data_IF_257008161262
#
_entry.id   IF_257008161262
#
_cell.length_a   1.000
_cell.length_b   1.000
_cell.length_c   1.000
_cell.angle_alpha   90.00
_cell.angle_beta   90.00
_cell.angle_gamma   90.00
#
_symmetry.space_group_name_H-M   'P 1'
#
loop_
_entity.id
_entity.type
_entity.pdbx_description
1 polymer ?
#
# COMPACT_ATOMS: atom_id res chain seq x y z
N UNK A 1 -19.49 -8.28 16.94
CA UNK A 1 -18.70 -9.45 15.83
C UNK A 1 -19.27 -7.83 14.45
N UNK A 2 -20.88 -7.63 14.40
CA UNK A 2 -21.67 -6.74 12.96
C UNK A 2 -21.16 -5.12 13.00
N UNK A 3 -20.46 -4.80 13.49
CA UNK A 3 -20.17 -3.25 14.00
C UNK A 3 -18.89 -2.51 13.19
N UNK A 4 -17.83 -3.66 13.58
CA UNK A 4 -16.13 -3.14 13.31
C UNK A 4 -15.81 -4.13 12.02
N UNK A 5 -16.21 -5.10 11.81
CA UNK A 5 -15.83 -6.23 10.85
C UNK A 5 -14.70 -6.94 11.72
N UNK A 6 -13.91 -8.19 11.38
CA UNK A 6 -13.05 -9.01 12.02
C UNK A 6 -11.61 -8.57 11.71
N UNK A 7 -11.29 -7.80 10.26
CA UNK A 7 -10.10 -7.76 10.14
C UNK A 7 -9.46 -6.40 10.65
N UNK A 8 -10.91 -5.15 10.59
CA UNK A 8 -10.16 -4.26 11.72
C UNK A 8 -9.81 -4.46 13.38
N UNK A 9 -10.73 -5.56 13.86
CA UNK A 9 -10.54 -6.10 15.18
C UNK A 9 -8.86 -6.62 15.03
N UNK A 10 -8.57 -7.30 14.29
CA UNK A 10 -7.51 -8.21 14.23
C UNK A 10 -6.25 -7.32 14.22
N UNK A 11 -6.13 -5.85 13.19
CA UNK A 11 -5.81 -4.85 13.33
C UNK A 11 -5.39 -3.97 14.38
N UNK A 12 -6.18 -3.67 15.18
CA UNK A 12 -6.39 -3.25 16.12
C UNK A 12 -5.52 -3.90 17.29
N UNK A 13 -5.82 -5.79 17.43
CA UNK A 13 -4.84 -6.34 18.18
C UNK A 13 -3.66 -6.29 17.97
N UNK A 14 -3.32 -6.40 16.99
CA UNK A 14 -1.37 -6.63 16.35
C UNK A 14 -1.29 -5.05 16.23
N UNK A 15 -1.58 -4.25 16.36
CA UNK A 15 -1.10 -2.85 16.94
C UNK A 15 -0.97 -2.50 18.25
N UNK A 16 -1.30 -3.56 19.05
CA UNK A 16 -0.75 -3.74 20.92
C UNK A 16 0.71 -3.53 21.05
N UNK A 17 1.38 -2.72 21.65
CA UNK A 17 2.57 -2.99 22.20
C UNK A 17 2.83 -4.37 23.34
N UNK A 18 3.56 -5.19 23.11
CA UNK A 18 4.05 -5.83 23.88
C UNK A 18 3.99 -4.97 25.20
N UNK A 19 3.64 -5.92 26.55
CA UNK A 19 3.65 -4.89 28.13
C UNK A 19 3.46 -3.79 28.48
N UNK A 20 2.50 -3.33 27.33
CA UNK A 20 1.56 -2.17 27.89
C UNK A 20 0.32 -2.29 27.60
N UNK A 21 -0.71 -1.91 28.93
CA UNK A 21 -2.22 -1.72 28.20
C UNK A 21 -2.77 -0.94 27.06
N UNK A 22 -3.23 -1.83 26.54
CA UNK A 22 -3.81 -1.44 24.64
C UNK A 22 -4.80 -0.70 25.39
N UNK A 23 -4.82 1.08 25.56
CA UNK A 23 -5.41 1.51 25.68
C UNK A 23 -6.57 1.39 23.59
N UNK A 24 -7.13 1.02 24.25
CA UNK A 24 -8.74 0.77 23.00
C UNK A 24 -9.76 2.20 23.78
N UNK A 25 -9.13 2.81 23.13
CA UNK A 25 -9.65 4.27 22.81
C UNK A 25 -10.89 4.46 21.80
N UNK A 26 -12.46 4.79 22.02
CA UNK A 26 -13.04 5.02 20.66
C UNK A 26 -12.68 5.80 19.40
N UNK A 27 -11.66 6.53 20.01
CA UNK A 27 -11.22 7.33 18.65
C UNK A 27 -9.56 6.45 18.09
N UNK A 28 -9.75 5.44 18.40
CA UNK A 28 -8.48 4.39 17.84
C UNK A 28 -8.83 3.32 17.53
N UNK A 29 -10.16 2.91 17.68
CA UNK A 29 -11.17 2.77 16.71
C UNK A 29 -11.68 3.16 15.64
N UNK A 30 -12.01 4.10 16.01
CA UNK A 30 -12.62 5.37 14.72
C UNK A 30 -11.38 5.37 13.49
N UNK A 31 -10.35 5.44 13.94
CA UNK A 31 -9.19 5.91 13.18
C UNK A 31 -8.89 4.44 12.32
N UNK A 32 -8.92 3.30 12.95
CA UNK A 32 -8.90 2.10 12.34
C UNK A 32 -9.73 1.55 11.57
N UNK A 33 -11.10 2.10 11.47
CA UNK A 33 -12.54 1.81 10.66
C UNK A 33 -12.05 2.70 9.68
N UNK A 34 -11.41 3.73 9.35
CA UNK A 34 -11.40 4.89 8.57
C UNK A 34 -10.30 4.19 7.51
N UNK A 35 -8.67 3.52 8.08
CA UNK A 35 -7.96 2.63 7.24
C UNK A 35 -8.65 1.44 6.51
N UNK A 36 -9.23 1.10 7.49
CA UNK A 36 -9.99 -0.11 6.62
C UNK A 36 -10.54 -0.03 5.49
N UNK A 37 -11.48 1.25 5.39
CA UNK A 37 -11.92 1.91 4.79
C UNK A 37 -11.47 2.04 3.48
N UNK A 38 -10.11 3.00 3.44
CA UNK A 38 -9.23 3.49 2.72
C UNK A 38 -8.46 2.16 2.12
N UNK A 39 -7.99 1.09 2.58
CA UNK A 39 -7.51 0.21 2.38
C UNK A 39 -8.73 -0.45 1.84
N UNK A 40 -9.62 -0.69 1.50
CA UNK A 40 -10.62 -1.41 0.34
C UNK A 40 -10.95 -0.67 -0.33
N UNK A 41 -11.03 0.94 -0.32
CA UNK A 41 -10.86 1.90 -1.18
C UNK A 41 -10.08 2.02 -2.58
N UNK A 42 -8.37 2.07 -2.03
CA UNK A 42 -7.31 1.81 -2.92
C UNK A 42 -7.37 0.37 -3.65
N UNK A 43 -7.58 -1.00 -2.87
CA UNK A 43 -7.87 -2.31 -3.66
C UNK A 43 -8.96 -1.94 -4.57
N UNK A 44 -9.97 -1.59 -4.14
CA UNK A 44 -10.81 -1.38 -5.70
C UNK A 44 -10.89 -0.52 -6.79
N UNK A 45 -10.18 0.32 -6.14
CA UNK A 45 -9.83 1.38 -7.72
C UNK A 45 -8.76 0.75 -8.34
N UNK A 46 -7.24 0.53 -7.58
CA UNK A 46 -6.61 -0.94 -8.55
C UNK A 46 -7.00 -1.75 -9.49
N UNK A 47 -8.08 -2.84 -8.56
CA UNK A 47 -8.68 -3.64 -9.33
C UNK A 47 -9.43 -3.18 -10.60
N UNK A 48 -10.07 -2.06 -10.73
CA UNK A 48 -11.06 -1.45 -11.69
C UNK A 48 -10.24 -0.97 -12.85
N UNK A 49 -8.69 -0.47 -12.56
CA UNK A 49 -7.73 -0.13 -13.07
C UNK A 49 -6.87 -0.80 -14.12
N UNK A 50 -6.91 -1.99 -13.61
CA UNK A 50 -5.88 -3.61 -13.71
C UNK A 50 -6.74 -3.79 -15.31
N UNK A 51 -8.03 -3.97 -15.51
CA UNK A 51 -8.65 -4.42 -17.42
C UNK A 51 -8.78 -5.94 -16.86
N UNK A 52 -10.29 -6.49 -17.37
CA UNK A 52 -10.93 -7.62 -17.48
C UNK A 52 -10.68 -8.65 -18.24
N UNK A 53 -9.27 -8.32 -19.07
CA UNK A 53 -8.72 -9.48 -19.85
C UNK A 53 -7.40 -9.95 -19.03
N UNK A 54 -7.43 -11.46 -18.65
CA UNK A 54 -5.99 -12.00 -17.58
C UNK A 54 -4.89 -11.89 -18.73
N UNK A 55 -5.11 -11.76 -19.55
CA UNK A 55 -3.63 -11.91 -20.04
C UNK A 55 -2.85 -10.13 -19.87
N UNK A 56 -3.57 -9.23 -19.81
CA UNK A 56 -2.78 -7.77 -19.36
C UNK A 56 -1.84 -8.03 -17.60
N UNK A 57 -2.75 -9.33 -16.82
CA UNK A 57 -2.22 -9.02 -15.72
C UNK A 57 -1.10 -9.94 -15.80
N UNK A 58 -1.12 -10.79 -16.14
CA UNK A 58 0.52 -11.71 -16.60
C UNK A 58 1.66 -10.60 -17.37
N UNK A 59 1.31 -10.08 -17.76
CA UNK A 59 2.26 -8.72 -18.79
C UNK A 59 2.77 -8.07 -17.43
N UNK A 60 1.61 -7.26 -16.48
CA UNK A 60 1.46 -6.29 -15.68
C UNK A 60 3.06 -7.20 -14.37
N UNK A 61 2.78 -8.30 -14.19
CA UNK A 61 3.64 -9.23 -13.06
C UNK A 61 4.90 -9.66 -13.98
N UNK A 62 5.20 -9.10 -14.84
CA UNK A 62 6.30 -9.53 -15.42
C UNK A 62 7.81 -7.84 -15.27
N UNK A 63 6.71 -7.36 -14.65
CA UNK A 63 8.04 -6.07 -14.43
C UNK A 63 8.86 -6.57 -12.84
N UNK A 64 9.91 -6.14 -12.95
CA UNK A 64 10.31 -6.50 -11.63
C UNK A 64 10.99 -5.16 -11.36
N UNK A 65 11.21 -4.80 -10.15
CA UNK A 65 10.82 -3.17 -9.40
C UNK A 65 12.44 -3.59 -7.66
N UNK A 66 12.88 -4.82 -7.86
CA UNK A 66 13.87 -5.22 -7.16
C UNK A 66 15.40 -4.29 -7.32
N UNK A 67 15.44 -3.63 -8.35
CA UNK A 67 17.35 -3.68 -8.43
C UNK A 67 17.16 -1.75 -8.90
N UNK A 68 17.98 -1.70 -8.53
CA UNK A 68 18.67 -0.25 -8.69
C UNK A 68 18.23 0.34 -10.06
N UNK A 69 18.72 -0.64 -11.55
CA UNK A 69 18.62 -0.23 -12.98
C UNK A 69 17.11 -0.38 -13.29
N UNK A 70 16.17 -1.30 -12.80
CA UNK A 70 14.51 -1.32 -12.76
C UNK A 70 14.19 0.12 -12.14
N UNK A 71 14.60 0.43 -10.92
CA UNK A 71 14.21 1.91 -10.73
C UNK A 71 14.38 2.57 -11.48
N UNK A 72 15.70 3.27 -11.80
CA UNK A 72 16.23 3.81 -12.40
C UNK A 72 15.64 4.42 -14.13
N UNK A 73 15.15 3.54 -14.37
CA UNK A 73 14.20 3.43 -16.05
C UNK A 73 12.73 4.02 -15.37
N UNK A 74 12.27 4.00 -13.98
CA UNK A 74 10.97 4.40 -14.17
C UNK A 74 10.94 5.73 -13.65
N UNK A 75 9.36 6.25 -14.55
CA UNK A 75 9.03 7.46 -14.23
C UNK A 75 8.99 8.08 -12.96
N UNK A 76 9.21 9.02 -12.56
CA UNK A 76 9.56 9.57 -11.12
C UNK A 76 8.61 9.25 -10.28
N UNK A 77 6.97 9.40 -9.92
CA UNK A 77 6.31 9.16 -9.38
C UNK A 77 6.20 7.71 -9.14
N UNK A 78 6.71 6.62 -10.04
CA UNK A 78 6.54 5.57 -9.73
C UNK A 78 8.02 4.58 -8.98
N UNK A 79 9.08 5.70 -9.45
CA UNK A 79 10.55 5.16 -8.49
C UNK A 79 9.99 6.21 -7.57
N UNK A 80 9.68 7.00 -7.19
CA UNK A 80 9.56 7.32 -5.99
C UNK A 80 8.91 7.10 -4.98
N UNK A 81 7.80 6.18 -5.19
CA UNK A 81 6.63 5.07 -4.46
C UNK A 81 7.78 4.01 -4.38
N UNK A 82 7.53 3.28 -4.86
CA UNK A 82 8.53 2.34 -4.93
C UNK A 82 10.15 2.36 -3.83
N UNK A 83 10.83 3.30 -4.02
CA UNK A 83 11.66 3.24 -2.94
C UNK A 83 11.46 3.34 -1.93
N UNK A 84 9.83 4.31 -1.69
CA UNK A 84 9.51 4.22 -0.27
C UNK A 84 9.09 2.74 0.08
N UNK A 85 8.86 1.94 -0.47
CA UNK A 85 8.09 0.85 -0.18
C UNK A 85 9.04 -0.41 0.22
N UNK A 86 10.32 -0.17 -0.47
CA UNK A 86 11.40 -0.62 0.09
C UNK A 86 12.21 -0.35 1.33
N UNK A 87 12.21 1.16 1.36
CA UNK A 87 12.41 1.60 2.84
C UNK A 87 11.98 1.07 3.95
N UNK A 88 10.35 1.09 3.48
CA UNK A 88 9.10 0.32 4.39
C UNK A 88 9.51 -1.14 4.81
N UNK A 89 9.72 -1.98 4.38
CA UNK A 89 10.24 -3.08 4.19
C UNK A 89 11.41 -3.31 5.29
N UNK A 90 12.37 -2.72 4.82
CA UNK A 90 13.85 -2.61 5.55
C UNK A 90 13.62 -2.23 7.51
N UNK A 91 12.80 -1.20 7.62
CA UNK A 91 12.40 -0.80 8.41
C UNK A 91 11.54 -1.77 9.56
N UNK A 92 10.36 -2.18 8.84
CA UNK A 92 9.19 -3.16 9.36
C UNK A 92 9.59 -4.45 9.74
N UNK A 93 11.20 -4.75 9.01
CA UNK A 93 11.73 -5.88 9.33
C UNK A 93 12.78 -6.08 10.42
N UNK A 94 13.20 -4.97 10.13
CA UNK A 94 14.28 -4.54 11.65
C UNK A 94 13.08 -4.50 12.60
N UNK A 95 11.95 -3.62 12.81
CA UNK A 95 11.06 -3.56 13.67
C UNK A 95 10.87 -4.91 14.73
N UNK A 96 10.27 -6.05 13.15
CA UNK A 96 9.48 -6.78 13.43
C UNK A 96 11.18 -8.15 14.40
N UNK A 97 12.31 -7.74 13.83
CA UNK A 97 13.31 -8.74 14.47
C UNK A 97 13.69 -8.05 16.05
N UNK A 98 13.25 -7.01 16.56
CA UNK A 98 13.60 -6.36 17.45
C UNK A 98 12.04 -6.21 18.28
N UNK A 99 11.01 -7.00 17.78
CA UNK A 99 9.67 -7.07 18.40
C UNK A 99 8.66 -5.79 18.70
N UNK A 100 9.37 -4.85 17.82
CA UNK A 100 8.57 -3.33 18.20
C UNK A 100 7.94 -3.10 17.52
N UNK A 101 6.26 -4.18 17.53
CA UNK A 101 5.04 -4.45 16.58
C UNK A 101 4.59 -3.18 16.10
N UNK A 102 4.31 -2.26 17.71
CA UNK A 102 3.65 -0.77 17.23
C UNK A 102 4.15 0.16 15.97
N UNK A 103 5.80 0.12 16.40
CA UNK A 103 6.34 0.72 15.73
C UNK A 103 6.42 0.09 14.17
N UNK A 104 6.32 -1.03 13.49
CA UNK A 104 6.03 -1.27 12.85
C UNK A 104 4.78 -1.18 11.94
N UNK A 105 3.74 -1.34 13.16
CA UNK A 105 2.36 -0.95 12.62
C UNK A 105 2.03 0.69 12.02
N UNK A 106 2.83 1.45 12.77
CA UNK A 106 2.74 3.18 12.94
C UNK A 106 3.24 3.32 11.42
N UNK A 107 4.40 2.57 10.97
CA UNK A 107 5.23 3.10 10.06
C UNK A 107 4.48 2.21 8.51
N UNK A 108 3.72 0.93 8.39
CA UNK A 108 2.98 1.00 7.77
C UNK A 108 1.66 1.73 7.53
N UNK A 109 0.77 2.30 8.56
CA UNK A 109 -0.37 3.12 8.60
C UNK A 109 0.05 4.51 7.67
N UNK A 110 1.52 4.93 8.26
CA UNK A 110 1.73 6.34 7.63
C UNK A 110 1.91 6.00 5.94
N UNK A 111 2.74 5.19 5.53
CA UNK A 111 3.17 4.63 4.22
C UNK A 111 1.82 4.64 3.60
N UNK A 112 0.78 3.84 4.32
CA UNK A 112 -0.21 3.45 3.17
C UNK A 112 -1.54 4.83 3.06
N UNK A 113 -1.29 5.68 4.19
CA UNK A 113 -2.27 6.61 4.29
C UNK A 113 -1.82 7.61 3.55
N UNK A 114 0.02 8.12 3.33
CA UNK A 114 0.04 9.54 3.06
C UNK A 114 0.82 8.86 2.03
N UNK A 115 1.99 8.52 1.52
CA UNK A 115 2.27 8.52 0.72
C UNK A 115 1.93 7.30 -0.51
N UNK A 116 0.83 6.04 -0.24
CA UNK A 116 0.89 5.65 -1.16
C UNK A 116 -1.16 6.07 -1.60
N UNK A 117 -1.86 6.11 -0.75
CA UNK A 117 -3.31 6.40 -0.97
C UNK A 117 -3.31 8.19 -1.25
N UNK A 118 -3.15 8.90 -0.52
CA UNK A 118 -2.55 10.59 -0.75
C UNK A 118 -2.37 10.90 -1.47
N UNK A 119 -1.32 10.20 -2.08
CA UNK A 119 -0.34 10.80 -3.01
C UNK A 119 -0.25 9.97 -4.30
N UNK A 120 0.67 8.43 -3.98
CA UNK A 120 0.82 7.84 -5.44
C UNK A 120 -0.70 7.32 -6.20
N UNK A 121 -1.96 6.92 -5.28
CA UNK A 121 -2.73 6.86 -5.87
C UNK A 121 -3.70 7.65 -6.78
N UNK A 122 -3.42 8.98 -6.15
CA UNK A 122 -4.09 10.52 -6.58
C UNK A 122 -3.41 10.85 -8.11
N UNK A 123 -2.15 10.62 -7.83
CA UNK A 123 -0.54 11.16 -8.70
C UNK A 123 -1.18 10.00 -10.06
N UNK A 124 -1.58 8.54 -10.12
CA UNK A 124 -1.75 7.59 -11.38
C UNK A 124 -2.64 7.69 -12.00
N UNK A 125 -3.87 8.64 -11.25
CA UNK A 125 -5.28 9.08 -11.82
C UNK A 125 -4.65 9.59 -13.38
N UNK A 126 -4.16 10.58 -13.23
CA UNK A 126 -4.22 11.51 -14.47
C UNK A 126 -3.59 10.88 -15.45
N UNK A 127 -2.16 9.38 -14.95
CA UNK A 127 -1.90 8.96 -16.01
C UNK A 127 -2.67 7.64 -16.61
N UNK A 128 -3.46 7.14 -15.78
CA UNK A 128 -4.44 6.50 -16.45
C UNK A 128 -5.69 6.55 -16.91
N UNK A 129 -6.28 8.05 -16.90
CA UNK A 129 -7.37 8.62 -17.56
C UNK A 129 -6.95 9.55 -18.43
N UNK A 130 -5.98 10.17 -18.69
CA UNK A 130 -5.11 11.09 -19.63
C UNK A 130 -4.05 10.44 -20.64
N UNK A 131 -3.35 9.03 -20.31
CA UNK A 131 -2.52 9.11 -21.76
C UNK A 131 -2.76 8.75 -22.55
N UNK A 132 -2.38 9.37 -23.93
CA UNK A 132 -1.84 9.42 -25.58
C UNK A 132 -1.48 8.14 -25.36
N UNK A 133 -0.54 7.68 -24.51
CA UNK A 133 -0.07 6.74 -24.80
C UNK A 133 0.06 5.54 -24.20
N UNK A 134 -0.10 4.33 -24.25
CA UNK A 134 -0.66 2.52 -23.77
C UNK A 134 0.62 2.66 -22.35
N UNK A 135 1.90 2.84 -22.99
CA UNK A 135 3.19 2.18 -21.92
C UNK A 135 3.26 2.73 -20.57
N UNK A 136 2.42 4.47 -20.59
CA UNK A 136 2.57 4.94 -19.16
C UNK A 136 1.74 4.65 -18.57
N UNK A 137 0.29 4.21 -18.76
CA UNK A 137 -0.24 3.07 -17.87
C UNK A 137 -0.16 2.26 -18.09
N UNK A 138 0.42 1.26 -18.31
CA UNK A 138 0.80 0.26 -18.04
C UNK A 138 2.04 -0.08 -16.80
N UNK A 139 2.97 0.98 -16.68
CA UNK A 139 3.85 1.23 -15.69
C UNK A 139 3.19 1.23 -14.55
N UNK A 140 1.81 2.48 -14.25
CA UNK A 140 1.81 2.77 -13.47
C UNK A 140 0.83 1.74 -12.76
N UNK A 141 -0.19 0.77 -13.22
CA UNK A 141 -0.73 -0.53 -13.43
C UNK A 141 0.23 -1.08 -12.34
N UNK A 142 1.67 -1.57 -13.09
CA UNK A 142 2.04 -2.65 -12.61
C UNK A 142 2.71 -1.88 -11.08
N UNK A 143 3.12 -0.65 -11.10
CA UNK A 143 3.67 -0.52 -9.54
C UNK A 143 2.40 -0.43 -8.88
N UNK A 144 1.37 0.43 -9.07
CA UNK A 144 -0.05 -0.03 -8.25
C UNK A 144 -0.34 -1.44 -7.31
N UNK A 145 -0.15 -2.29 -8.64
CA UNK A 145 -0.22 -3.65 -8.71
C UNK A 145 1.08 -4.39 -7.24
N UNK A 146 2.13 -3.49 -7.71
CA UNK A 146 3.60 -3.82 -6.98
C UNK A 146 3.32 -3.83 -5.73
N UNK A 147 2.92 -2.68 -5.38
CA UNK A 147 2.75 -2.14 -4.08
C UNK A 147 1.27 -2.72 -3.60
N UNK A 148 0.36 -2.93 -4.03
CA UNK A 148 -0.51 -3.91 -3.59
C UNK A 148 -0.32 -5.07 -2.69
N UNK A 149 0.38 -6.13 -3.85
CA UNK A 149 1.05 -7.56 -3.57
C UNK A 149 2.22 -7.21 -2.38
N UNK A 150 2.91 -6.37 -2.52
CA UNK A 150 4.45 -6.28 -1.64
C UNK A 150 3.78 -6.39 0.19
N UNK A 151 2.54 -5.52 0.13
CA UNK A 151 1.27 -5.00 1.37
C UNK A 151 0.84 -5.99 1.74
#
# INVERSE_FOLDING_TARGET
MEEYGTDALRFTLSLGTAGQDLNLSTERLTSNKAFTNKLWNAGKFILQNLGSNGCALQDLLTYKFDTLDSLAKLPLPESWVVSKLHYLIDNVTFSYEKFFFGDAGREIYDFFWGDFADWYIESSKTRLYHSGCQSDASIAQAVLLYVLKTY
#
